data_IF_627362207700
#
_entry.id   IF_627362207700
#
_cell.length_a   1.000
_cell.length_b   1.000
_cell.length_c   1.000
_cell.angle_alpha   90.00
_cell.angle_beta   90.00
_cell.angle_gamma   90.00
#
_symmetry.space_group_name_H-M   'P 1'
#
loop_
_entity.id
_entity.type
_entity.pdbx_description
1 polymer ?
#
# COMPACT_ATOMS: atom_id res chain seq x y z
N UNK A 1 41.96 13.76 5.74
CA UNK A 1 41.48 12.93 5.98
C UNK A 1 40.26 12.67 5.05
N UNK A 2 39.98 12.39 3.57
CA UNK A 2 38.97 12.45 2.83
C UNK A 2 38.36 11.19 3.36
N UNK A 3 36.93 11.19 3.66
CA UNK A 3 36.20 9.86 3.90
C UNK A 3 35.83 9.00 2.24
N UNK A 4 36.14 8.04 1.95
CA UNK A 4 35.88 7.83 0.55
C UNK A 4 34.45 7.29 1.06
N UNK A 5 33.51 7.73 0.01
CA UNK A 5 32.19 7.48 0.14
C UNK A 5 32.22 6.04 -0.68
N UNK A 6 31.91 4.96 0.38
CA UNK A 6 31.48 3.42 -0.04
C UNK A 6 30.41 3.67 -1.60
N UNK A 7 31.09 3.09 -2.57
CA UNK A 7 30.43 3.01 -3.99
C UNK A 7 28.81 2.29 -3.77
N UNK A 8 27.85 2.15 -2.74
CA UNK A 8 27.24 0.79 -2.55
C UNK A 8 25.38 1.43 -2.44
N UNK A 9 25.40 3.14 -1.98
CA UNK A 9 24.43 3.50 -2.06
C UNK A 9 23.17 4.92 -2.68
N UNK A 10 24.24 5.28 -3.82
CA UNK A 10 23.48 6.15 -4.49
C UNK A 10 22.44 6.23 -5.41
N UNK A 11 22.04 4.64 -5.85
CA UNK A 11 20.89 4.32 -6.51
C UNK A 11 19.74 4.25 -5.35
N UNK A 12 19.62 4.12 -4.17
CA UNK A 12 18.01 4.35 -3.55
C UNK A 12 17.83 5.57 -2.68
N UNK A 13 18.86 6.77 -2.51
CA UNK A 13 18.75 7.91 -2.33
C UNK A 13 17.90 8.86 -3.57
N UNK A 14 16.98 8.94 -3.32
CA UNK A 14 15.72 9.92 -3.97
C UNK A 14 14.98 11.22 -3.63
N UNK A 15 15.65 11.14 -2.77
CA UNK A 15 15.50 12.91 -2.33
C UNK A 15 15.31 13.64 -2.37
N UNK A 16 16.27 13.77 -4.01
CA UNK A 16 16.24 14.73 -4.60
C UNK A 16 15.61 14.74 -5.99
N UNK A 17 15.10 14.03 -5.90
CA UNK A 17 14.53 13.08 -7.74
C UNK A 17 12.59 14.16 -7.72
N UNK A 18 13.17 14.71 -8.68
CA UNK A 18 11.66 15.37 -9.53
C UNK A 18 11.04 15.29 -10.15
N UNK A 19 11.01 13.52 -10.09
CA UNK A 19 10.38 13.14 -11.00
C UNK A 19 10.89 13.00 -12.82
N UNK A 20 10.29 12.29 -13.76
CA UNK A 20 10.26 12.21 -14.79
C UNK A 20 9.03 11.92 -15.56
N UNK A 21 8.65 12.16 -16.89
CA UNK A 21 7.56 11.72 -17.89
C UNK A 21 7.36 10.18 -18.01
N UNK A 22 8.72 9.52 -17.33
CA UNK A 22 8.20 8.08 -17.34
C UNK A 22 8.13 7.32 -16.22
N UNK A 23 8.47 8.13 -15.05
CA UNK A 23 8.11 7.63 -13.71
C UNK A 23 6.32 7.35 -13.66
N UNK A 24 5.87 6.42 -12.75
CA UNK A 24 4.65 6.36 -12.50
C UNK A 24 4.38 7.29 -11.23
N UNK A 25 2.82 7.44 -11.42
CA UNK A 25 2.29 8.33 -10.49
C UNK A 25 2.85 9.00 -9.28
N UNK A 26 3.33 7.95 -8.58
CA UNK A 26 4.07 8.15 -7.04
C UNK A 26 5.24 7.08 -7.87
N UNK A 27 6.74 7.53 -7.08
CA UNK A 27 8.20 6.95 -6.91
C UNK A 27 7.79 5.53 -6.25
N UNK A 28 8.27 4.77 -6.94
CA UNK A 28 8.00 3.03 -6.62
C UNK A 28 9.26 2.74 -5.44
N UNK A 29 9.90 3.45 -5.14
CA UNK A 29 11.01 3.36 -4.54
C UNK A 29 10.81 4.15 -2.68
N UNK A 30 10.88 3.50 -1.65
CA UNK A 30 10.67 3.07 -0.57
C UNK A 30 12.09 3.16 0.33
N UNK A 31 12.01 3.63 1.30
CA UNK A 31 13.17 3.86 2.03
C UNK A 31 12.12 3.84 3.66
N UNK A 32 12.18 2.77 4.71
CA UNK A 32 11.43 2.49 5.60
C UNK A 32 12.41 3.29 6.28
N UNK A 33 11.61 3.61 7.82
CA UNK A 33 11.65 4.13 9.29
C UNK A 33 13.11 3.42 9.64
N UNK A 34 13.46 2.17 9.64
CA UNK A 34 14.91 1.20 9.69
C UNK A 34 15.71 1.38 8.82
N UNK A 35 15.45 2.02 7.84
CA UNK A 35 16.14 2.59 6.67
C UNK A 35 16.63 0.89 5.57
N UNK A 36 15.81 0.04 5.84
CA UNK A 36 15.57 -1.13 4.73
C UNK A 36 14.74 -0.44 3.86
N UNK A 37 15.12 -1.16 2.51
CA UNK A 37 15.23 -0.40 1.04
C UNK A 37 13.75 -1.81 0.00
N UNK A 38 12.69 -0.85 0.00
CA UNK A 38 11.29 -1.47 -1.21
C UNK A 38 11.30 -1.21 -1.96
N UNK A 39 10.77 -1.88 -2.86
CA UNK A 39 10.26 -1.39 -4.47
C UNK A 39 8.82 -2.00 -4.55
N UNK A 40 8.23 -0.77 -4.61
CA UNK A 40 6.58 -0.59 -4.74
C UNK A 40 6.23 -1.32 -6.37
N UNK A 41 5.51 -2.14 -6.45
CA UNK A 41 4.69 -2.17 -8.32
C UNK A 41 3.44 -3.12 -8.08
N UNK A 42 2.91 -3.07 -9.42
CA UNK A 42 1.69 -3.82 -9.36
C UNK A 42 2.48 -5.06 -9.40
N UNK A 43 1.08 -5.52 -8.78
CA UNK A 43 1.40 -7.35 -8.87
C UNK A 43 0.64 -7.97 -9.69
N UNK A 44 0.48 -9.08 -10.60
CA UNK A 44 -0.51 -9.94 -10.91
C UNK A 44 -0.52 -11.38 -11.05
N UNK A 45 -1.22 -11.77 -11.95
CA UNK A 45 -1.17 -13.61 -11.62
C UNK A 45 0.31 -14.21 -10.96
N UNK A 46 1.18 -13.75 -12.03
CA UNK A 46 2.40 -14.17 -11.44
C UNK A 46 3.01 -14.08 -10.17
N UNK A 47 2.27 -13.17 -9.12
CA UNK A 47 2.67 -13.19 -7.67
C UNK A 47 1.60 -14.42 -6.97
N UNK A 48 0.84 -14.53 -7.51
CA UNK A 48 -0.16 -15.69 -7.09
C UNK A 48 0.27 -16.39 -5.86
N UNK A 49 1.51 -17.34 -5.80
CA UNK A 49 2.10 -18.00 -5.38
C UNK A 49 3.04 -17.47 -4.01
N UNK A 50 3.66 -16.27 -4.16
CA UNK A 50 4.06 -15.37 -3.21
C UNK A 50 3.08 -14.56 -2.41
N UNK A 51 2.19 -14.22 -3.07
CA UNK A 51 0.89 -13.60 -2.04
C UNK A 51 0.30 -14.83 -0.90
N UNK A 52 0.30 -16.08 -1.68
CA UNK A 52 -0.22 -17.05 -0.63
C UNK A 52 0.57 -17.04 0.46
N UNK A 53 2.36 -17.49 0.20
CA UNK A 53 3.51 -17.79 1.44
C UNK A 53 3.42 -16.30 2.00
N UNK A 54 3.13 -14.86 1.44
CA UNK A 54 3.01 -13.70 2.34
C UNK A 54 1.89 -13.07 3.34
N UNK A 55 1.06 -14.33 2.74
CA UNK A 55 -0.17 -14.18 3.76
C UNK A 55 -0.31 -15.58 4.63
N UNK A 56 0.78 -16.50 4.44
CA UNK A 56 0.64 -17.86 5.84
C UNK A 56 1.80 -17.42 6.98
N UNK A 57 1.99 -16.21 7.42
CA UNK A 57 2.46 -15.29 8.75
C UNK A 57 1.54 -14.83 8.93
N UNK A 58 0.37 -14.44 8.33
CA UNK A 58 -0.86 -13.74 8.86
C UNK A 58 -1.58 -14.49 9.96
N UNK A 59 -1.26 -14.03 11.56
CA UNK A 59 -2.05 -14.98 12.86
C UNK A 59 -3.57 -14.27 12.86
N UNK A 60 -4.20 -14.98 13.97
CA UNK A 60 -5.56 -14.48 14.21
C UNK A 60 -5.23 -13.43 14.05
N UNK A 61 -4.49 -12.20 14.93
CA UNK A 61 -4.54 -11.05 15.33
C UNK A 61 -4.02 -9.89 14.53
N UNK A 62 -3.67 -10.84 13.52
CA UNK A 62 -3.63 -9.67 12.16
C UNK A 62 -4.45 -9.71 10.99
N UNK A 63 -5.47 -10.29 11.37
CA UNK A 63 -6.58 -10.67 10.56
C UNK A 63 -7.84 -9.29 11.39
N UNK A 64 -8.18 -9.19 10.06
CA UNK A 64 -9.49 -8.04 10.80
C UNK A 64 -11.04 -8.42 9.79
N UNK A 65 -11.77 -8.64 10.68
CA UNK A 65 -13.25 -8.53 9.73
C UNK A 65 -13.29 -9.96 8.99
N UNK A 66 -12.69 -10.99 8.98
CA UNK A 66 -12.23 -12.52 8.48
C UNK A 66 -11.53 -12.47 7.37
N UNK A 67 -10.11 -11.09 7.36
CA UNK A 67 -9.60 -11.10 6.21
C UNK A 67 -7.74 -11.07 6.92
N UNK A 68 -7.19 -11.79 6.22
CA UNK A 68 -6.66 -12.76 5.34
C UNK A 68 -7.85 -13.81 5.72
N UNK A 69 -8.17 -14.84 4.75
CA UNK A 69 -8.93 -16.06 5.49
C UNK A 69 -8.13 -17.03 5.60
N UNK A 70 -8.69 -17.87 7.01
CA UNK A 70 -7.95 -18.24 7.75
C UNK A 70 -7.05 -19.72 6.97
N UNK A 71 -7.92 -20.42 6.13
CA UNK A 71 -7.58 -21.74 5.82
C UNK A 71 -7.07 -21.25 4.44
N UNK A 72 -5.98 -22.41 3.80
CA UNK A 72 -5.10 -22.25 2.58
C UNK A 72 -5.84 -22.00 1.82
N UNK A 73 -6.82 -23.06 1.31
CA UNK A 73 -7.75 -22.86 0.26
C UNK A 73 -8.71 -21.54 0.18
N UNK A 74 -9.15 -20.98 0.88
CA UNK A 74 -9.99 -19.82 1.18
C UNK A 74 -8.70 -18.86 0.94
N UNK A 75 -8.04 -18.69 0.79
CA UNK A 75 -7.21 -17.55 1.28
C UNK A 75 -6.47 -17.74 -0.73
N UNK A 76 -6.17 -18.74 -0.74
CA UNK A 76 -5.94 -18.70 -2.41
C UNK A 76 -6.86 -17.99 -3.15
N UNK A 77 -8.63 -18.64 -3.43
CA UNK A 77 -9.02 -17.92 -3.72
C UNK A 77 -9.41 -16.66 -4.04
N UNK A 78 -9.32 -16.01 -2.95
CA UNK A 78 -9.38 -14.45 -2.03
C UNK A 78 -8.14 -13.88 -3.06
N UNK A 79 -6.67 -14.38 -2.85
CA UNK A 79 -6.03 -13.58 -3.78
C UNK A 79 -6.39 -14.03 -5.21
N UNK A 80 -7.00 -15.01 -5.52
CA UNK A 80 -7.08 -15.14 -6.95
C UNK A 80 -8.03 -13.74 -7.49
N UNK A 81 -9.40 -13.86 -6.52
CA UNK A 81 -10.35 -12.77 -6.75
C UNK A 81 -9.17 -11.01 -6.99
N UNK A 82 -8.66 -11.26 -5.88
CA UNK A 82 -8.57 -9.85 -6.03
C UNK A 82 -7.16 -9.28 -7.05
N UNK A 83 -6.34 -10.64 -7.26
CA UNK A 83 -5.65 -10.60 -8.38
C UNK A 83 -6.53 -10.16 -9.94
N UNK A 84 -7.77 -10.87 -10.02
CA UNK A 84 -8.25 -10.88 -11.27
C UNK A 84 -9.12 -9.79 -11.22
N UNK A 85 -9.76 -9.37 -10.18
CA UNK A 85 -10.87 -7.85 -10.15
C UNK A 85 -10.36 -6.49 -9.46
N UNK A 86 -9.28 -6.88 -8.83
CA UNK A 86 -8.91 -5.95 -8.32
C UNK A 86 -7.28 -4.95 -8.87
N UNK A 87 -7.35 -3.53 -8.54
CA UNK A 87 -5.55 -3.46 -8.84
C UNK A 87 -4.84 -3.15 -7.82
N UNK A 88 -3.82 -4.36 -7.39
CA UNK A 88 -2.75 -4.91 -6.69
C UNK A 88 -1.51 -4.18 -6.46
N UNK A 89 -0.89 -3.72 -5.65
CA UNK A 89 0.69 -3.31 -5.50
C UNK A 89 0.87 -4.44 -4.41
N UNK A 90 2.52 -4.56 -4.63
CA UNK A 90 3.18 -5.39 -3.27
C UNK A 90 3.97 -4.30 -3.19
N UNK A 91 5.08 -4.45 -1.55
CA UNK A 91 6.38 -3.82 -1.44
C UNK A 91 7.10 -5.28 -1.04
N UNK A 92 8.03 -4.88 -1.94
CA UNK A 92 9.34 -6.04 -2.12
C UNK A 92 10.77 -5.87 -1.52
N UNK A 93 11.26 -6.70 -1.43
CA UNK A 93 12.48 -6.43 -1.07
C UNK A 93 13.40 -7.63 -1.36
N UNK A 94 14.84 -7.67 -1.09
CA UNK A 94 15.59 -8.88 -1.23
C UNK A 94 15.27 -10.59 -0.31
N UNK A 95 14.44 -10.22 0.79
CA UNK A 95 13.78 -11.54 1.43
C UNK A 95 12.22 -11.94 1.31
N UNK A 96 11.81 -11.19 -0.04
CA UNK A 96 10.57 -11.47 -0.24
C UNK A 96 9.23 -9.88 -0.29
N UNK A 97 7.98 -10.79 -0.22
CA UNK A 97 7.04 -9.50 -0.24
C UNK A 97 6.68 -8.82 1.48
N UNK A 98 6.83 -8.00 1.64
CA UNK A 98 6.47 -7.38 2.96
C UNK A 98 5.35 -6.51 2.95
N UNK A 99 4.78 -6.05 2.34
CA UNK A 99 3.01 -5.71 2.24
C UNK A 99 2.36 -5.80 0.90
N UNK A 100 1.25 -5.87 0.33
CA UNK A 100 0.02 -5.76 -0.19
C UNK A 100 -1.22 -4.71 -0.26
N UNK A 101 -1.57 -4.27 -0.70
CA UNK A 101 -2.73 -3.12 -1.00
C UNK A 101 -3.62 -3.50 -2.47
N UNK A 102 -4.61 -3.82 -2.04
CA UNK A 102 -5.50 -4.30 -3.35
C UNK A 102 -6.70 -2.67 -2.94
N UNK A 103 -7.27 -2.36 -4.46
CA UNK A 103 -8.77 -1.70 -4.29
C UNK A 103 -9.19 -2.50 -5.10
N UNK A 104 -10.74 -2.93 -4.72
CA UNK A 104 -11.57 -3.69 -5.37
C UNK A 104 -13.09 -3.46 -5.55
N UNK A 105 -13.54 -3.53 -6.46
CA UNK A 105 -13.40 -4.03 -7.91
C UNK A 105 -12.47 -2.78 -8.73
N UNK A 106 -11.41 -2.86 -9.28
CA UNK A 106 -10.69 -2.09 -10.18
C UNK A 106 -11.30 -0.43 -11.09
N UNK A 107 -12.60 -1.65 -11.51
CA UNK A 107 -13.19 -0.59 -12.33
C UNK A 107 -14.15 0.26 -11.77
N UNK A 108 -14.33 0.30 -10.20
CA UNK A 108 -15.88 0.82 -9.11
C UNK A 108 -15.07 2.72 -9.76
N UNK A 109 -16.13 3.59 -9.43
CA UNK A 109 -16.03 4.36 -9.51
C UNK A 109 -15.33 4.49 -7.85
N UNK A 110 -15.60 3.95 -6.87
CA UNK A 110 -15.25 3.98 -5.37
C UNK A 110 -14.84 2.42 -4.62
N UNK A 111 -13.68 2.09 -5.39
CA UNK A 111 -13.37 0.33 -5.22
C UNK A 111 -12.67 0.62 -3.51
N UNK A 112 -13.34 -0.88 -3.00
CA UNK A 112 -13.19 -0.72 -1.83
C UNK A 112 -11.52 -0.82 -1.28
N UNK A 113 -11.03 -0.63 -0.47
CA UNK A 113 -9.21 -0.44 -0.29
C UNK A 113 -9.32 -1.23 0.88
N UNK A 114 -8.21 -2.52 0.59
CA UNK A 114 -7.60 -3.37 1.82
C UNK A 114 -5.86 -2.94 1.62
N UNK A 115 -5.14 -3.21 2.82
CA UNK A 115 -3.62 -3.23 2.91
C UNK A 115 -3.38 -3.48 4.09
N UNK A 116 -2.39 -4.97 3.55
CA UNK A 116 -1.69 -5.60 4.75
C UNK A 116 -0.17 -5.23 4.93
N UNK A 117 0.61 -5.32 5.41
CA UNK A 117 1.98 -5.78 6.04
C UNK A 117 1.90 -6.35 7.02
N UNK A 118 3.30 -6.87 6.58
CA UNK A 118 4.01 -8.76 7.41
C UNK A 118 3.90 -8.05 8.97
N UNK A 119 3.79 -8.90 9.34
CA UNK A 119 3.18 -8.39 10.97
C UNK A 119 5.44 -8.26 11.62
N UNK A 120 6.51 -8.65 11.36
CA UNK A 120 7.38 -8.24 11.53
C UNK A 120 7.75 -6.72 11.11
N UNK A 121 7.44 -6.46 10.06
CA UNK A 121 7.36 -5.25 8.96
C UNK A 121 6.40 -3.86 9.60
N UNK A 122 5.59 -4.23 10.63
CA UNK A 122 4.66 -3.53 10.68
C UNK A 122 5.48 -1.98 11.34
N UNK A 123 4.36 -0.86 11.97
CA UNK A 123 5.15 0.43 12.59
C UNK A 123 6.10 1.07 11.55
N UNK A 124 6.48 0.83 10.08
CA UNK A 124 7.84 1.25 9.78
C UNK A 124 7.31 1.87 8.34
N UNK A 125 6.02 2.34 8.19
CA UNK A 125 5.79 3.31 7.39
C UNK A 125 5.38 2.81 5.69
N UNK A 126 5.44 1.33 5.77
CA UNK A 126 5.34 0.52 4.88
C UNK A 126 3.66 0.57 4.46
N UNK A 127 3.06 0.52 5.29
CA UNK A 127 0.96 0.63 5.12
C UNK A 127 1.56 2.08 4.78
N UNK A 128 1.54 3.13 5.35
CA UNK A 128 1.17 4.36 4.73
C UNK A 128 1.90 4.78 2.88
N UNK A 129 2.74 4.06 2.64
CA UNK A 129 3.44 4.29 1.30
C UNK A 129 2.35 3.39 0.19
N UNK A 130 2.06 2.31 0.82
CA UNK A 130 1.44 1.13 0.00
C UNK A 130 0.12 2.39 -0.27
N UNK A 131 -0.77 2.81 0.77
CA UNK A 131 -2.08 3.33 1.11
C UNK A 131 -2.03 4.42 -0.24
N UNK A 132 -1.26 5.42 -0.06
CA UNK A 132 -0.55 6.15 -0.86
C UNK A 132 0.00 5.57 -2.66
N UNK A 133 0.65 4.72 -2.75
CA UNK A 133 0.33 4.16 -4.15
C UNK A 133 -0.56 3.91 -4.41
N UNK A 134 -1.48 3.11 -3.72
CA UNK A 134 -2.83 3.06 -4.69
C UNK A 134 -3.28 3.57 -4.38
N UNK A 135 -3.92 4.67 -3.81
CA UNK A 135 -4.27 6.03 -3.69
C UNK A 135 -3.72 7.11 -5.20
N UNK A 136 -2.53 7.44 -5.33
CA UNK A 136 -2.09 7.53 -6.79
C UNK A 136 -2.70 6.90 -8.36
N UNK A 137 -2.72 5.56 -7.95
CA UNK A 137 -2.77 4.72 -9.17
C UNK A 137 -4.68 4.86 -9.30
N UNK A 138 -5.03 5.19 -8.35
CA UNK A 138 -6.45 5.26 -8.66
C UNK A 138 -7.01 6.79 -9.11
N UNK A 139 -6.00 7.48 -8.78
CA UNK A 139 -6.22 9.23 -9.68
C UNK A 139 -5.72 8.81 -10.87
N UNK A 140 -4.57 8.06 -11.46
CA UNK A 140 -4.38 8.18 -12.46
C UNK A 140 -5.31 7.29 -13.41
N UNK A 141 -6.39 6.11 -12.40
CA UNK A 141 -7.36 5.78 -12.97
C UNK A 141 -8.80 5.94 -13.50
N UNK A 142 -8.62 7.85 -12.92
CA UNK A 142 -10.12 8.56 -13.39
C UNK A 142 -10.97 8.00 -11.91
N UNK A 143 -10.40 7.70 -10.50
CA UNK A 143 -11.51 6.81 -9.55
C UNK A 143 -12.11 8.27 -8.77
N UNK A 144 -13.24 7.96 -7.98
CA UNK A 144 -13.79 9.85 -7.57
C UNK A 144 -13.49 9.34 -6.22
N UNK A 145 -13.18 8.23 -5.89
CA UNK A 145 -13.09 7.84 -3.72
C UNK A 145 -11.80 6.68 -3.94
N UNK A 146 -11.14 6.14 -2.77
CA UNK A 146 -10.78 5.17 -2.31
C UNK A 146 -11.78 4.85 -0.56
N UNK A 147 -12.55 3.53 -0.60
CA UNK A 147 -13.09 3.43 0.75
C UNK A 147 -12.74 2.56 1.17
N UNK A 148 -13.29 1.58 2.51
CA UNK A 148 -12.52 1.10 3.40
C UNK A 148 -13.27 0.69 4.82
N UNK A 149 -13.23 -0.39 4.89
CA UNK A 149 -13.93 -0.66 6.45
C UNK A 149 -12.60 -1.18 7.27
N UNK A 150 -12.44 -0.48 8.51
CA UNK A 150 -11.55 -0.92 9.95
C UNK A 150 -12.46 -1.08 10.94
N UNK A 151 -11.92 -1.97 11.91
CA UNK A 151 -12.02 -1.92 13.22
C UNK A 151 -11.81 -0.76 13.83
N UNK A 152 -12.84 -0.21 14.43
CA UNK A 152 -12.43 0.98 15.60
C UNK A 152 -11.06 0.65 16.34
N UNK A 153 -10.76 -0.26 16.75
CA UNK A 153 -9.60 -0.63 17.97
C UNK A 153 -8.69 -0.98 17.22
N UNK A 154 -8.53 -0.91 15.42
CA UNK A 154 -7.20 -0.49 15.08
C UNK A 154 -6.66 0.17 14.80
N UNK A 155 -6.61 1.38 16.14
CA UNK A 155 -5.60 2.73 16.03
C UNK A 155 -4.60 2.48 15.04
N UNK A 156 -3.66 1.89 15.16
CA UNK A 156 -2.82 2.37 14.00
C UNK A 156 -3.02 1.86 12.73
N UNK A 157 -3.80 1.63 12.22
CA UNK A 157 -4.41 1.74 10.73
C UNK A 157 -5.29 2.72 10.63
N UNK A 158 -6.42 2.73 11.46
CA UNK A 158 -7.15 4.32 11.80
C UNK A 158 -5.67 5.58 11.60
N UNK A 159 -4.91 5.80 12.06
CA UNK A 159 -3.70 6.22 11.86
C UNK A 159 -3.53 6.79 10.89
N UNK A 160 -3.34 5.41 10.30
CA UNK A 160 -2.56 5.51 8.64
C UNK A 160 -3.44 6.19 7.73
N UNK A 161 -4.77 5.75 7.92
CA UNK A 161 -5.85 6.79 6.96
C UNK A 161 -6.14 7.88 7.39
N UNK A 162 -6.05 8.07 8.28
CA UNK A 162 -6.28 9.57 8.47
C UNK A 162 -4.95 10.77 8.17
N UNK A 163 -4.16 10.23 7.96
CA UNK A 163 -2.85 10.85 7.62
C UNK A 163 -2.47 10.86 6.60
N UNK A 164 -3.44 10.07 5.52
CA UNK A 164 -3.27 10.14 4.21
C UNK A 164 -5.08 10.85 3.73
N UNK A 165 -6.22 11.10 4.68
CA UNK A 165 -6.86 12.18 4.36
C UNK A 165 -8.43 11.58 4.48
N UNK A 166 -8.37 10.00 4.73
CA UNK A 166 -9.66 9.54 4.76
C UNK A 166 -10.50 10.06 5.78
N UNK A 167 -11.79 9.98 5.65
CA UNK A 167 -12.42 11.10 6.43
C UNK A 167 -13.86 9.68 7.04
N UNK A 168 -14.22 10.13 8.05
CA UNK A 168 -15.14 8.94 8.50
C UNK A 168 -16.38 9.34 7.99
N UNK A 169 -17.24 7.94 7.13
CA UNK A 169 -18.23 8.38 6.34
C UNK A 169 -19.65 7.68 7.36
N UNK A 170 -18.89 6.57 8.46
CA UNK A 170 -20.19 5.89 9.12
C UNK A 170 -19.28 5.38 10.03
N UNK A 171 -19.62 5.25 11.67
CA UNK A 171 -19.14 4.21 12.54
C UNK A 171 -19.83 3.64 13.45
N UNK A 172 -20.89 2.96 12.94
CA UNK A 172 -21.97 1.78 13.34
C UNK A 172 -21.02 0.43 13.63
N UNK A 173 -21.07 -0.71 13.67
CA UNK A 173 -20.37 -1.87 14.15
C UNK A 173 -18.74 -1.84 13.26
N UNK A 174 -18.49 -1.53 12.20
CA UNK A 174 -17.49 -0.97 11.84
C UNK A 174 -16.96 0.09 11.42
N UNK A 175 -16.07 1.01 11.15
CA UNK A 175 -15.68 2.21 10.67
C UNK A 175 -15.55 2.03 9.36
N UNK A 176 -16.83 2.74 8.44
CA UNK A 176 -16.32 2.82 6.72
C UNK A 176 -15.47 4.40 6.81
N UNK A 177 -14.57 4.43 6.33
CA UNK A 177 -13.77 5.74 5.91
C UNK A 177 -13.54 5.81 4.17
N UNK A 178 -13.66 7.16 3.85
CA UNK A 178 -13.69 7.13 2.28
C UNK A 178 -12.36 8.42 2.14
N UNK A 179 -11.82 8.34 1.13
CA UNK A 179 -10.77 9.16 0.66
C UNK A 179 -11.45 9.69 -0.88
N UNK A 180 -11.76 11.46 -0.54
CA UNK A 180 -12.14 11.59 -1.51
C UNK A 180 -10.93 12.26 -2.83
N UNK A 181 -11.16 11.47 -4.25
CA UNK A 181 -9.59 11.84 -4.87
C UNK A 181 -9.60 13.16 -5.35
N UNK A 182 -9.85 13.94 -4.93
CA UNK A 182 -9.81 15.54 -5.45
C UNK A 182 -8.33 15.85 -5.76
N UNK A 183 -8.17 17.51 -6.55
CA UNK A 183 -7.30 18.05 -6.68
C UNK A 183 -6.15 17.92 -6.14
N UNK A 184 -6.17 17.95 -4.63
CA UNK A 184 -5.68 18.41 -3.70
C UNK A 184 -4.60 16.79 -3.41
N UNK A 185 -5.54 15.42 -2.83
CA UNK A 185 -5.20 14.94 -2.71
C UNK A 185 -4.15 14.26 -3.90
N UNK A 186 -4.78 14.45 -4.98
CA UNK A 186 -3.83 14.08 -6.52
C UNK A 186 -2.61 14.68 -6.27
N UNK A 187 -2.46 16.39 -6.18
CA UNK A 187 -1.07 16.42 -5.61
C UNK A 187 -0.22 16.06 -5.08
N UNK A 188 -1.01 15.55 -3.32
CA UNK A 188 0.01 15.09 -2.73
C UNK A 188 0.29 13.72 -3.19
N UNK A 189 -0.48 12.85 -3.14
CA UNK A 189 -0.37 11.42 -3.64
C UNK A 189 0.36 11.49 -4.72
N UNK A 190 0.91 12.19 -6.07
CA UNK A 190 1.46 11.74 -7.43
C UNK A 190 2.98 12.91 -6.64
N UNK A 191 3.08 13.57 -5.49
CA UNK A 191 4.05 14.62 -5.24
C UNK A 191 5.42 13.47 -5.69
N UNK A 192 6.54 13.96 -6.32
CA UNK A 192 7.68 13.68 -6.51
C UNK A 192 8.60 13.57 -5.16
N UNK A 193 9.92 13.02 -4.41
CA UNK A 193 10.25 12.55 -3.75
C UNK A 193 10.76 13.74 -3.40
N UNK A 194 11.51 14.46 -4.14
CA UNK A 194 11.88 16.17 -3.59
C UNK A 194 10.85 16.87 -2.85
N UNK A 195 9.64 17.07 -2.81
CA UNK A 195 8.77 17.99 -2.86
C UNK A 195 7.90 17.35 -1.51
N UNK A 196 8.09 15.95 -1.86
CA UNK A 196 7.99 15.58 -0.01
C UNK A 196 8.24 15.83 1.35
N UNK A 197 7.55 16.05 2.07
CA UNK A 197 7.92 16.92 3.52
C UNK A 197 8.89 15.57 4.04
#
# INVERSE_FOLDING_TARGET
MSRLATAGDNGWDNSACTGSSYCPPRCPRFVDTEGDKWILRPAGEHDLDRLVEFYEDFGPADRSMGIPPATDHRRRSWIETLLAEGYNIVAEGAEGLVGHVAYTPAEDDRPELAVFVHPDRQNRGIGTELCAQAAAAAVEADRAALELHVDQRNRAAVAVYRRLGFEVVNADQTMQMALELDESVAERVCEPPADRP
#
